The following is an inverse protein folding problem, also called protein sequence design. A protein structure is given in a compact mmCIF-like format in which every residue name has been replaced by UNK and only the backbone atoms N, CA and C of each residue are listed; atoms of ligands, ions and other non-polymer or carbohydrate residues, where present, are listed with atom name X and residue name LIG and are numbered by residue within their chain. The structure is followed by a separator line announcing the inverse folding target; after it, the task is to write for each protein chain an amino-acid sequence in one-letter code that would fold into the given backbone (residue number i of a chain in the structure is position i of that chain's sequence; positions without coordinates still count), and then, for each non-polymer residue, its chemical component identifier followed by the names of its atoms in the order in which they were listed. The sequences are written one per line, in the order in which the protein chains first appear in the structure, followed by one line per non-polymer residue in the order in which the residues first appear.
data_IF_360887766948
#
_entry.id   IF_360887766948
#
_cell.length_a   1.000
_cell.length_b   1.000
_cell.length_c   1.000
_cell.angle_alpha   90.00
_cell.angle_beta   90.00
_cell.angle_gamma   90.00
#
_symmetry.space_group_name_H-M   'P 1'
#
loop_
_entity.id
_entity.type
_entity.pdbx_description
1 polymer ?
#
# COMPACT_ATOMS: atom_id res chain seq x y z
N UNK A 1 -0.35 14.94 8.21
CA UNK A 1 0.33 15.32 7.13
C UNK A 1 1.68 14.34 7.02
N UNK A 2 1.82 13.02 6.69
CA UNK A 2 2.41 12.62 6.09
C UNK A 2 2.39 11.84 4.67
N UNK A 3 0.87 12.43 4.09
CA UNK A 3 0.86 11.81 2.69
C UNK A 3 1.67 11.87 1.63
N UNK A 4 2.22 13.12 1.62
CA UNK A 4 3.83 12.88 0.50
C UNK A 4 5.09 12.19 0.34
N UNK A 5 5.44 11.80 1.54
CA UNK A 5 6.45 11.00 2.27
C UNK A 5 5.86 9.71 2.17
N UNK A 6 4.56 9.20 2.48
CA UNK A 6 4.00 7.96 2.27
C UNK A 6 3.77 7.56 1.02
N UNK A 7 3.37 8.86 -0.13
CA UNK A 7 3.32 8.66 -1.33
C UNK A 7 4.79 8.15 -2.12
N UNK A 8 5.61 8.58 -2.28
CA UNK A 8 7.19 8.25 -2.35
C UNK A 8 7.87 7.18 -2.32
N UNK A 9 7.24 6.38 -0.59
CA UNK A 9 7.48 5.25 -0.43
C UNK A 9 6.72 4.04 -0.72
N UNK A 10 5.29 4.16 -1.22
CA UNK A 10 4.49 3.33 -2.00
C UNK A 10 5.14 3.20 -2.98
N UNK A 11 5.27 4.23 -3.81
CA UNK A 11 5.56 4.36 -5.16
C UNK A 11 6.96 3.87 -5.38
N UNK A 12 8.14 3.94 -4.73
CA UNK A 12 9.64 2.68 -3.94
C UNK A 12 8.96 1.34 -4.17
N UNK A 13 7.97 1.46 -3.90
CA UNK A 13 8.14 -0.11 -3.42
C UNK A 13 7.89 -0.87 -1.79
N UNK A 14 8.12 0.24 -0.74
CA UNK A 14 8.71 0.16 0.62
C UNK A 14 7.95 -0.18 1.23
N UNK A 15 6.58 0.67 0.66
CA UNK A 15 5.67 0.65 2.06
C UNK A 15 4.51 -0.33 1.22
N UNK A 16 3.27 -1.94 1.32
CA UNK A 16 2.38 -2.43 1.20
C UNK A 16 1.59 -1.35 1.77
N UNK A 17 0.44 -1.74 0.73
CA UNK A 17 -0.82 -0.58 0.70
C UNK A 17 -0.87 -0.21 1.95
N UNK A 18 -1.64 -1.62 2.74
CA UNK A 18 -2.06 -0.86 4.65
C UNK A 18 -1.31 -0.52 4.91
N UNK A 19 0.45 -0.54 4.78
CA UNK A 19 1.57 0.53 5.80
C UNK A 19 0.89 1.81 5.58
N UNK A 20 1.39 2.23 3.65
CA UNK A 20 1.18 3.08 3.41
C UNK A 20 -0.37 3.96 3.92
N UNK A 21 -1.85 3.44 3.95
CA UNK A 21 -2.58 4.05 4.42
C UNK A 21 -2.52 4.39 5.97
N UNK A 22 -2.06 3.39 6.75
CA UNK A 22 -1.71 3.50 7.99
C UNK A 22 -0.77 4.66 8.55
N UNK A 23 0.20 4.84 7.83
CA UNK A 23 1.39 5.63 7.50
C UNK A 23 0.60 7.72 7.63
N UNK A 24 -0.45 7.08 6.19
CA UNK A 24 -0.84 8.67 5.64
C UNK A 24 -2.05 8.50 7.02
N UNK A 25 -2.30 8.26 7.99
CA UNK A 25 -3.30 8.15 8.81
C UNK A 25 -5.12 8.39 8.36
N UNK A 26 -4.69 7.52 7.05
CA UNK A 26 -6.19 7.37 6.17
C UNK A 26 -6.66 5.77 6.41
N UNK A 27 -7.88 5.88 5.77
CA UNK A 27 -8.41 4.40 5.59
C UNK A 27 -7.75 4.28 4.81
N UNK A 28 -8.04 2.85 4.28
CA UNK A 28 -7.08 1.94 3.48
C UNK A 28 -8.11 2.19 1.60
N UNK A 29 -9.11 2.46 1.80
CA UNK A 29 -10.07 3.11 0.67
C UNK A 29 -9.72 4.55 0.63
N UNK A 30 -9.93 5.55 1.18
CA UNK A 30 -9.45 6.95 1.53
C UNK A 30 -7.44 6.90 0.24
N UNK A 31 -7.01 6.21 0.75
CA UNK A 31 -5.47 6.25 0.60
C UNK A 31 -5.80 5.80 -0.84
N UNK A 32 -6.73 4.86 -1.13
CA UNK A 32 -6.76 4.41 -2.69
C UNK A 32 -7.22 5.56 -3.26
N UNK A 33 -8.41 6.30 -3.13
CA UNK A 33 -8.83 7.31 -3.69
C UNK A 33 -7.68 8.41 -3.65
N UNK A 34 -6.78 8.46 -2.93
CA UNK A 34 -5.56 9.01 -3.47
C UNK A 34 -4.94 8.96 -4.15
N UNK A 35 -4.48 7.47 -4.78
CA UNK A 35 -3.44 7.00 -5.12
C UNK A 35 -4.14 7.21 -6.77
N UNK A 36 -5.71 7.10 -6.92
CA UNK A 36 -6.36 7.12 -8.23
C UNK A 36 -6.49 9.02 -8.32
N UNK A 37 -6.93 9.66 -7.71
CA UNK A 37 -6.36 11.01 -8.62
C UNK A 37 -5.19 11.11 -8.83
N UNK A 38 -4.35 10.68 -8.79
CA UNK A 38 -2.68 10.61 -8.89
C UNK A 38 -2.40 10.28 -9.94
N UNK A 39 -3.22 9.15 -10.80
CA UNK A 39 -3.39 8.18 -11.32
C UNK A 39 -1.74 6.94 -10.89
N UNK A 40 -1.85 7.07 -9.71
CA UNK A 40 -0.65 6.00 -9.64
C UNK A 40 -1.10 4.60 -9.22
N UNK A 41 -0.63 3.91 -9.74
CA UNK A 41 -1.20 1.72 -10.01
C UNK A 41 -1.31 1.74 -8.56
N UNK A 42 -2.12 0.83 -8.18
CA UNK A 42 -2.19 -0.12 -6.97
C UNK A 42 -1.53 -0.78 -7.38
N UNK A 43 -0.26 -0.75 -7.35
CA UNK A 43 0.84 -1.78 -8.03
C UNK A 43 0.05 -3.41 -6.90
N UNK A 44 -0.47 -4.45 -7.12
CA UNK A 44 -0.38 -5.17 -6.69
C UNK A 44 -0.18 -6.44 -7.59
N UNK A 45 1.18 -6.34 -7.56
CA UNK A 45 2.03 -7.70 -8.14
C UNK A 45 2.25 -8.76 -7.73
N UNK A 46 3.12 -9.79 -8.24
CA UNK A 46 3.02 -10.83 -8.36
C UNK A 46 4.03 -11.45 -7.08
N UNK A 47 4.73 -10.52 -6.89
CA UNK A 47 5.50 -10.56 -5.12
C UNK A 47 4.10 -10.49 -3.95
N UNK A 48 3.63 -9.24 -4.01
CA UNK A 48 2.31 -8.76 -3.02
C UNK A 48 1.25 -9.94 -2.79
N UNK A 49 1.12 -10.77 -4.07
CA UNK A 49 0.12 -11.88 -3.61
C UNK A 49 0.85 -12.80 -2.90
N UNK A 50 2.39 -12.72 -3.27
CA UNK A 50 3.19 -14.22 -2.73
C UNK A 50 3.75 -14.13 -1.50
N UNK A 51 3.44 -12.59 -0.98
CA UNK A 51 3.80 -11.90 0.72
C UNK A 51 2.39 -12.24 1.35
N UNK A 52 1.36 -12.50 0.72
CA UNK A 52 0.13 -12.59 0.72
C UNK A 52 -0.26 -13.96 1.50
N UNK A 53 0.10 -14.71 0.56
CA UNK A 53 0.31 -16.12 0.75
C UNK A 53 1.09 -16.76 1.74
N UNK A 54 2.13 -16.40 1.85
CA UNK A 54 3.32 -16.12 2.97
C UNK A 54 2.97 -16.00 4.31
N UNK A 55 2.15 -14.37 4.36
CA UNK A 55 1.59 -14.34 5.61
C UNK A 55 0.21 -15.15 6.39
N UNK A 56 -0.39 -15.76 5.49
CA UNK A 56 -1.40 -16.84 5.47
C UNK A 56 -0.85 -18.43 6.49
N UNK A 57 0.34 -18.63 5.25
CA UNK A 57 0.67 -20.20 5.75
C UNK A 57 1.32 -19.53 7.52
N UNK A 58 1.97 -18.51 7.57
CA UNK A 58 2.72 -18.27 9.24
C UNK A 58 1.47 -18.03 10.50
N UNK A 59 0.01 -18.22 9.60
CA UNK A 59 -1.41 -17.97 10.57
C UNK A 59 -2.06 -19.58 10.01
N UNK A 60 -1.52 -20.50 9.72
CA UNK A 60 -1.86 -21.70 9.60
C UNK A 60 -0.99 -23.02 11.06
#
# INVERSE_FOLDING_TARGET
MLLKVTLVLFQEEKLALGQASKLAGLHQYEFQKELATRSIPVHYNEEDYKRDLQTIELFR
#
